data_IF_126788042984
#
_entry.id   IF_126788042984
#
_cell.length_a   1.000
_cell.length_b   1.000
_cell.length_c   1.000
_cell.angle_alpha   90.00
_cell.angle_beta   90.00
_cell.angle_gamma   90.00
#
_symmetry.space_group_name_H-M   'P 1'
#
loop_
_entity.id
_entity.type
_entity.pdbx_description
1 polymer ?
#
# COMPACT_ATOMS: atom_id res chain seq x y z
N UNK A 1 -1.92 -24.76 21.46
CA UNK A 1 -0.41 -25.03 21.09
C UNK A 1 -0.14 -25.24 19.61
N UNK A 2 -1.28 -26.34 19.11
CA UNK A 2 -1.16 -26.65 17.66
C UNK A 2 -1.31 -25.48 16.53
N UNK A 3 -1.72 -24.47 17.41
CA UNK A 3 -2.22 -22.80 16.14
C UNK A 3 -1.34 -22.18 15.76
N UNK A 4 -0.52 -21.86 16.90
CA UNK A 4 0.97 -21.11 17.07
C UNK A 4 1.93 -21.89 16.29
N UNK A 5 2.25 -23.39 15.81
CA UNK A 5 2.98 -23.85 14.81
C UNK A 5 2.14 -23.68 13.84
N UNK A 6 1.63 -23.84 13.56
CA UNK A 6 1.00 -23.02 11.96
C UNK A 6 1.40 -21.78 11.72
N UNK A 7 0.55 -21.02 12.42
CA UNK A 7 1.12 -19.42 12.15
C UNK A 7 2.57 -19.01 11.57
N UNK A 8 3.65 -19.80 12.77
CA UNK A 8 4.86 -19.37 13.24
C UNK A 8 5.34 -20.14 11.79
N UNK A 9 5.28 -21.56 11.44
CA UNK A 9 5.59 -22.13 9.93
C UNK A 9 5.00 -20.86 8.76
N UNK A 10 3.86 -20.52 8.48
CA UNK A 10 3.07 -19.71 7.55
C UNK A 10 4.35 -18.13 7.81
N UNK A 11 4.23 -18.03 8.93
CA UNK A 11 5.39 -16.41 9.19
C UNK A 11 6.68 -16.84 8.47
N UNK A 12 7.11 -18.18 9.12
CA UNK A 12 8.65 -18.69 8.73
C UNK A 12 8.62 -18.61 6.73
N UNK A 13 8.07 -19.39 6.00
CA UNK A 13 7.89 -19.54 4.62
C UNK A 13 7.34 -18.15 3.92
N UNK A 14 7.06 -17.41 4.50
CA UNK A 14 6.23 -16.14 3.97
C UNK A 14 7.72 -15.47 4.15
N UNK A 15 8.48 -15.51 4.65
CA UNK A 15 9.66 -14.45 4.94
C UNK A 15 10.44 -15.17 4.18
N UNK A 16 11.02 -16.29 3.99
CA UNK A 16 11.63 -17.19 3.43
C UNK A 16 11.20 -17.46 1.78
N UNK A 17 10.69 -16.61 1.70
CA UNK A 17 9.93 -16.55 -0.07
C UNK A 17 11.58 -16.14 -0.70
N UNK A 18 12.55 -16.83 -1.21
CA UNK A 18 13.62 -17.37 -1.65
C UNK A 18 13.56 -17.72 -2.96
N UNK A 19 14.22 -17.32 -4.10
CA UNK A 19 14.02 -17.74 -5.31
C UNK A 19 15.20 -19.39 -5.07
N UNK A 20 14.19 -20.78 -5.21
CA UNK A 20 14.49 -21.84 -5.06
C UNK A 20 15.98 -22.12 -5.72
N UNK A 21 17.14 -22.29 -5.24
CA UNK A 21 18.44 -22.54 -5.82
C UNK A 21 18.83 -23.52 -6.98
N UNK A 22 17.38 -23.63 -7.59
CA UNK A 22 17.70 -24.61 -8.30
C UNK A 22 17.94 -24.36 -10.11
N UNK A 23 18.82 -24.92 -10.71
CA UNK A 23 19.05 -24.36 -12.13
C UNK A 23 18.12 -23.76 -12.84
N UNK A 24 18.09 -22.89 -13.33
CA UNK A 24 16.81 -21.90 -14.50
C UNK A 24 16.44 -23.12 -15.44
N UNK A 25 15.22 -23.50 -15.75
CA UNK A 25 14.34 -24.04 -16.68
C UNK A 25 13.79 -23.47 -17.54
N UNK A 26 13.61 -24.12 -18.59
CA UNK A 26 12.62 -23.14 -19.71
C UNK A 26 11.23 -23.13 -19.09
N UNK A 27 10.95 -23.55 -17.89
CA UNK A 27 10.07 -23.12 -16.81
C UNK A 27 9.65 -22.40 -15.48
N UNK A 28 11.03 -21.19 -15.92
CA UNK A 28 10.89 -20.13 -14.54
C UNK A 28 9.39 -20.03 -14.57
N UNK A 29 9.06 -20.21 -13.43
CA UNK A 29 7.63 -19.49 -12.79
C UNK A 29 8.35 -17.51 -12.96
N UNK A 30 7.92 -16.86 -14.23
CA UNK A 30 8.02 -15.39 -13.66
C UNK A 30 7.61 -15.04 -12.19
N UNK A 31 7.96 -15.01 -11.73
CA UNK A 31 7.58 -14.00 -10.11
C UNK A 31 6.82 -13.08 -10.32
N UNK A 32 5.60 -12.86 -10.37
CA UNK A 32 4.57 -12.02 -10.24
C UNK A 32 4.12 -11.24 -8.93
N UNK A 33 5.52 -11.11 -8.47
CA UNK A 33 5.33 -10.20 -6.66
C UNK A 33 5.22 -8.67 -7.41
N UNK A 34 3.64 -8.14 -6.66
CA UNK A 34 3.62 -6.90 -6.39
C UNK A 34 4.36 -6.35 -4.98
N UNK A 35 5.05 -5.37 -4.72
CA UNK A 35 5.16 -4.65 -3.64
C UNK A 35 5.49 -3.14 -3.73
N UNK A 36 4.98 -3.45 -2.19
CA UNK A 36 4.73 -2.05 -1.97
C UNK A 36 5.30 -1.33 -0.80
N UNK A 37 5.46 -0.37 -0.75
CA UNK A 37 6.02 0.77 0.29
C UNK A 37 5.28 1.77 0.98
N UNK A 38 4.48 1.52 2.26
CA UNK A 38 3.45 3.39 2.81
C UNK A 38 4.70 3.53 3.62
N UNK A 39 4.31 5.17 3.67
CA UNK A 39 5.05 5.86 4.73
C UNK A 39 4.50 6.90 5.33
N UNK A 40 4.12 6.15 6.60
CA UNK A 40 2.96 7.14 7.66
C UNK A 40 3.89 7.81 7.91
N UNK A 41 4.09 9.60 7.85
CA UNK A 41 4.63 10.86 8.64
C UNK A 41 4.50 10.77 9.95
N UNK A 42 5.41 11.67 11.10
CA UNK A 42 5.00 11.78 12.11
C UNK A 42 4.11 13.04 12.42
N UNK A 43 3.57 13.62 13.08
CA UNK A 43 2.71 14.83 14.05
C UNK A 43 3.42 15.56 13.18
N UNK A 44 2.85 16.77 12.49
CA UNK A 44 3.57 17.87 11.75
C UNK A 44 4.29 17.77 10.80
N UNK A 45 4.89 16.85 10.46
CA UNK A 45 5.84 16.66 9.20
C UNK A 45 4.76 16.35 8.22
N UNK A 46 5.39 16.83 6.86
CA UNK A 46 4.66 16.97 5.49
C UNK A 46 6.01 17.37 4.54
N UNK A 47 6.47 16.02 4.31
CA UNK A 47 7.28 16.68 2.75
C UNK A 47 7.44 17.68 1.76
N UNK A 48 6.15 17.76 1.36
CA UNK A 48 6.30 18.94 0.47
C UNK A 48 6.27 20.36 0.75
N UNK A 49 5.51 20.51 2.28
CA UNK A 49 5.92 21.78 3.02
C UNK A 49 7.36 22.05 3.91
N UNK A 50 8.09 20.54 3.85
CA UNK A 50 9.28 20.67 4.44
C UNK A 50 10.14 21.09 3.89
N UNK A 51 10.01 21.03 2.63
CA UNK A 51 11.03 21.09 1.65
C UNK A 51 11.80 22.50 1.33
N UNK A 52 10.80 23.55 1.33
CA UNK A 52 11.05 24.84 1.79
C UNK A 52 12.65 25.08 2.74
N UNK A 53 12.60 24.72 3.87
CA UNK A 53 13.24 24.63 5.40
C UNK A 53 14.13 23.57 5.20
N UNK A 54 14.14 22.45 4.27
CA UNK A 54 14.94 21.49 4.35
C UNK A 54 14.75 20.53 5.86
N UNK A 55 13.64 20.34 6.17
CA UNK A 55 12.97 19.96 7.51
C UNK A 55 12.68 18.37 7.33
N UNK A 56 12.68 17.49 6.41
CA UNK A 56 12.31 16.29 6.38
C UNK A 56 12.78 14.84 7.00
N UNK A 57 11.30 14.48 7.67
CA UNK A 57 11.62 13.56 8.72
C UNK A 57 12.01 12.04 8.38
N UNK A 58 12.63 11.43 8.73
CA UNK A 58 13.76 9.90 8.54
C UNK A 58 12.67 9.37 7.54
N UNK A 59 11.00 9.54 7.80
CA UNK A 59 10.05 8.66 6.87
C UNK A 59 10.02 9.40 5.34
N UNK A 60 10.27 10.15 4.99
CA UNK A 60 9.64 11.11 4.14
C UNK A 60 10.99 11.07 3.52
N UNK A 61 12.76 10.73 4.26
CA UNK A 61 14.24 10.54 3.53
C UNK A 61 13.80 8.93 3.20
N UNK A 62 13.31 8.16 3.67
CA UNK A 62 12.91 7.31 3.14
C UNK A 62 12.30 6.90 2.37
N UNK A 63 11.36 7.51 1.99
CA UNK A 63 10.47 7.39 1.11
C UNK A 63 10.67 7.93 -0.14
N UNK A 64 11.93 9.08 -0.39
CA UNK A 64 12.72 9.44 -1.26
C UNK A 64 13.67 8.55 -1.73
N UNK A 65 14.31 7.65 -0.75
CA UNK A 65 15.45 6.67 -1.35
C UNK A 65 14.09 5.42 -1.62
N UNK A 66 13.60 5.41 -1.53
CA UNK A 66 12.28 4.34 -2.07
C UNK A 66 12.24 3.92 -3.80
N UNK A 67 12.53 2.72 -4.04
CA UNK A 67 12.86 2.29 -5.58
C UNK A 67 10.93 2.57 -5.78
N UNK A 68 10.72 3.05 -7.02
CA UNK A 68 9.36 3.30 -7.72
C UNK A 68 9.64 2.98 -9.13
N UNK A 69 8.95 1.61 -9.41
CA UNK A 69 9.08 0.96 -10.64
C UNK A 69 7.47 0.20 -10.59
N UNK A 70 6.22 1.21 -11.33
CA UNK A 70 5.18 0.26 -11.57
C UNK A 70 5.14 -0.66 -13.39
N UNK A 71 6.09 -0.71 -13.65
CA UNK A 71 6.19 -1.59 -14.63
C UNK A 71 6.19 -3.28 -14.38
N UNK A 72 7.25 -2.96 -13.36
CA UNK A 72 7.39 -4.33 -12.53
C UNK A 72 6.83 -4.46 -10.91
N UNK A 73 5.84 -3.84 -10.99
CA UNK A 73 5.03 -3.56 -9.79
C UNK A 73 5.59 -3.35 -8.69
N UNK A 74 6.24 -2.30 -8.48
CA UNK A 74 7.35 -1.87 -7.26
C UNK A 74 6.73 -0.38 -7.06
N UNK A 75 6.04 -0.25 -6.21
CA UNK A 75 4.93 1.16 -5.52
C UNK A 75 5.11 1.79 -4.03
N UNK A 76 5.84 3.08 -4.04
CA UNK A 76 5.68 3.40 -3.16
C UNK A 76 4.88 4.75 -2.80
N UNK A 77 4.10 5.06 -1.43
CA UNK A 77 3.27 6.30 -1.66
C UNK A 77 3.55 6.62 0.22
N UNK A 78 3.51 7.93 0.27
CA UNK A 78 3.45 8.52 1.30
C UNK A 78 2.47 9.30 1.91
N UNK A 79 2.18 9.56 3.73
CA UNK A 79 1.08 9.71 4.31
C UNK A 79 2.01 10.75 4.71
N UNK A 80 1.30 11.86 4.63
CA UNK A 80 1.36 13.24 5.49
C UNK A 80 0.77 13.11 6.98
N UNK A 81 1.99 13.86 8.04
CA UNK A 81 2.04 13.57 9.14
C UNK A 81 0.55 13.90 9.67
N UNK A 82 0.06 13.79 10.70
CA UNK A 82 -1.44 14.37 11.99
C UNK A 82 -1.27 15.74 11.67
N UNK A 83 -2.22 16.49 12.03
CA UNK A 83 -1.62 17.89 11.53
C UNK A 83 -1.05 19.22 10.99
N UNK A 84 -0.83 18.41 10.02
CA UNK A 84 -0.53 18.85 8.46
C UNK A 84 -1.61 19.07 7.33
N UNK A 85 -1.49 19.33 6.36
CA UNK A 85 -2.09 19.48 5.07
C UNK A 85 -1.96 17.75 4.51
N UNK A 86 -3.03 16.91 4.22
CA UNK A 86 -2.95 15.69 3.48
C UNK A 86 -2.75 15.86 2.08
N UNK A 87 -1.29 14.82 1.83
CA UNK A 87 -0.98 15.16 0.63
C UNK A 87 -1.62 14.30 -0.85
N UNK A 88 -2.84 13.84 -0.46
CA UNK A 88 -4.06 13.17 -1.36
C UNK A 88 -4.60 14.21 -1.79
N UNK A 89 -4.84 14.61 -2.99
CA UNK A 89 -6.07 14.75 -3.71
C UNK A 89 -7.98 13.75 -3.27
N UNK A 90 -8.32 15.14 -2.07
CA UNK A 90 -9.39 14.08 -1.58
C UNK A 90 -10.85 13.63 -2.80
N UNK A 91 -11.47 12.55 -2.67
CA UNK A 91 -12.57 12.51 -3.03
C UNK A 91 -13.41 13.20 -1.65
N UNK A 92 -14.68 13.47 -2.53
CA UNK A 92 -15.99 14.50 -1.59
C UNK A 92 -16.15 13.63 -0.26
N UNK A 93 -15.98 13.87 1.12
CA UNK A 93 -16.05 13.62 2.41
C UNK A 93 -16.29 14.82 3.53
N UNK A 94 -17.10 14.79 4.49
CA UNK A 94 -17.77 16.09 5.34
C UNK A 94 -17.02 16.11 6.15
N UNK A 95 -15.64 16.04 6.55
CA UNK A 95 -14.91 16.53 7.55
C UNK A 95 -14.10 18.12 6.79
N UNK A 96 -14.64 19.75 7.43
CA UNK A 96 -13.94 20.81 6.91
C UNK A 96 -12.35 20.34 6.90
N UNK A 97 -11.58 21.09 6.05
CA UNK A 97 -10.12 20.86 6.03
C UNK A 97 -9.56 21.55 7.19
N UNK A 98 -9.70 22.24 7.51
CA UNK A 98 -9.37 23.06 8.61
C UNK A 98 -9.42 22.38 10.04
N UNK A 99 -10.54 21.71 10.24
CA UNK A 99 -10.94 20.67 11.68
C UNK A 99 -9.81 19.45 11.31
N UNK A 100 -9.67 18.90 10.18
CA UNK A 100 -8.54 17.42 9.79
C UNK A 100 -7.14 18.41 9.82
N UNK A 101 -7.20 19.57 9.28
CA UNK A 101 -5.55 19.34 9.20
C UNK A 101 -5.00 20.37 10.59
N UNK A 102 -5.73 20.49 11.74
CA UNK A 102 -4.99 21.03 12.58
C UNK A 102 -4.22 20.20 13.44
N UNK A 103 -3.16 21.26 14.23
CA UNK A 103 -2.73 20.45 15.31
C UNK A 103 -3.36 19.68 16.91
N UNK A 104 -4.55 20.41 16.64
CA UNK A 104 -5.29 20.43 17.99
C UNK A 104 -6.42 19.30 17.85
N UNK A 105 -7.30 19.99 17.36
CA UNK A 105 -8.10 18.79 16.47
C UNK A 105 -8.04 17.92 15.37
N UNK A 106 -7.74 18.15 14.57
CA UNK A 106 -7.17 16.92 13.53
C UNK A 106 -5.98 15.94 14.30
N UNK A 107 -4.61 16.67 15.15
CA UNK A 107 -4.15 15.84 15.91
C UNK A 107 -4.24 14.92 16.63
N UNK A 108 -5.52 15.56 17.51
CA UNK A 108 -5.55 14.99 19.00
C UNK A 108 -6.90 14.54 18.96
N UNK A 109 -8.22 14.59 18.40
CA UNK A 109 -9.51 14.16 18.17
C UNK A 109 -9.69 13.02 17.24
N UNK A 110 -8.79 12.62 16.81
CA UNK A 110 -8.92 11.17 15.66
C UNK A 110 -8.96 11.02 14.20
N UNK A 111 -9.93 13.20 13.94
CA UNK A 111 -10.76 12.83 12.20
C UNK A 111 -8.82 12.95 11.28
N UNK A 112 -8.01 13.79 12.07
CA UNK A 112 -7.03 13.60 10.78
C UNK A 112 -6.05 12.28 11.01
N UNK A 113 -6.38 11.33 12.02
CA UNK A 113 -5.57 10.27 12.24
C UNK A 113 -6.46 9.22 11.45
N UNK A 114 -7.92 9.41 11.06
CA UNK A 114 -9.19 8.33 10.58
C UNK A 114 -8.61 8.61 8.96
N UNK A 115 -8.38 10.20 8.62
CA UNK A 115 -8.12 10.60 7.06
C UNK A 115 -6.89 9.55 6.31
N UNK A 116 -5.46 9.50 7.57
CA UNK A 116 -4.91 9.40 6.85
C UNK A 116 -4.99 7.76 6.48
N UNK A 117 -5.37 6.79 7.56
CA UNK A 117 -5.97 5.44 7.30
C UNK A 117 -6.40 4.87 6.35
N UNK A 118 -7.80 6.08 5.73
CA UNK A 118 -7.97 5.72 4.69
C UNK A 118 -7.63 6.29 3.26
N UNK A 119 -6.72 7.10 3.65
CA UNK A 119 -5.66 7.48 2.70
C UNK A 119 -5.12 6.26 2.13
N UNK A 120 -4.61 5.57 3.06
CA UNK A 120 -3.93 4.56 2.82
C UNK A 120 -4.23 3.40 2.53
N UNK A 121 -5.84 2.95 2.56
CA UNK A 121 -6.68 2.07 2.11
C UNK A 121 -7.07 2.23 0.37
N UNK A 122 -7.00 3.76 0.26
CA UNK A 122 -7.27 4.00 -1.40
C UNK A 122 -5.82 3.92 -1.85
N UNK A 123 -4.74 4.40 -1.31
CA UNK A 123 -3.02 3.67 -1.90
C UNK A 123 -3.57 2.65 -2.33
N UNK A 124 -3.80 1.47 -1.40
CA UNK A 124 -3.63 0.33 -1.52
C UNK A 124 -4.27 -0.31 -2.56
N UNK A 125 -5.83 0.49 -2.85
CA UNK A 125 -7.07 -0.12 -3.78
C UNK A 125 -5.90 0.54 -5.58
N UNK A 126 -5.61 1.50 -5.29
CA UNK A 126 -4.87 2.47 -6.33
C UNK A 126 -3.65 1.25 -7.26
N UNK A 127 -3.16 1.15 -5.92
CA UNK A 127 -1.79 0.36 -6.38
C UNK A 127 -2.52 -0.99 -7.10
N UNK A 128 -3.12 -2.02 -6.06
CA UNK A 128 -3.56 -3.48 -6.72
C UNK A 128 -4.35 -2.89 -8.35
N UNK A 129 -5.29 -2.21 -8.50
CA UNK A 129 -5.59 -2.16 -9.39
C UNK A 129 -4.83 -1.59 -10.80
N UNK A 130 -4.13 -1.29 -10.80
CA UNK A 130 -2.54 -0.39 -11.19
C UNK A 130 -1.57 -1.91 -11.77
N UNK A 131 -1.36 -3.04 -10.65
CA UNK A 131 -0.88 -3.73 -11.13
C UNK A 131 -1.31 -4.15 -11.39
N UNK A 132 -2.54 -4.90 -11.37
CA UNK A 132 -3.67 -6.09 -12.06
C UNK A 132 -3.84 -5.29 -13.45
N UNK A 133 -3.81 -4.02 -13.86
CA UNK A 133 -3.60 -3.53 -15.00
C UNK A 133 -2.33 -3.70 -15.94
N UNK A 134 -1.07 -3.59 -15.12
CA UNK A 134 0.34 -3.90 -15.46
C UNK A 134 0.14 -5.74 -15.79
N UNK A 135 -0.29 -6.63 -14.83
CA UNK A 135 0.18 -7.72 -15.11
C UNK A 135 -0.70 -8.08 -16.55
N UNK A 136 -2.63 -7.81 -16.92
CA UNK A 136 -2.79 -7.87 -17.73
C UNK A 136 -2.34 -7.71 -19.38
N UNK A 137 -1.71 -6.27 -19.01
CA UNK A 137 -1.25 -6.12 -20.25
C UNK A 137 0.23 -6.74 -20.64
N UNK A 138 0.82 -7.90 -19.87
CA UNK A 138 1.74 -8.33 -20.14
C UNK A 138 0.92 -9.64 -20.11
N UNK A 139 -0.11 -10.14 -20.01
CA UNK A 139 -0.57 -11.51 -20.39
C UNK A 139 -1.53 -11.51 -21.17
N UNK A 140 -1.45 -10.88 -22.25
CA UNK A 140 -2.07 -10.81 -23.89
C UNK A 140 -3.24 -10.19 -23.97
N UNK A 141 -3.98 -9.89 -25.23
CA UNK A 141 -4.81 -9.17 -25.45
C UNK A 141 -6.46 -9.37 -24.77
N UNK A 142 -6.72 -10.56 -24.57
CA UNK A 142 -7.47 -11.76 -24.67
C UNK A 142 -7.89 -11.32 -22.65
N UNK A 143 -6.95 -11.09 -21.99
CA UNK A 143 -7.10 -10.71 -20.58
C UNK A 143 -7.09 -9.52 -20.48
N UNK A 144 -6.47 -8.59 -20.81
CA UNK A 144 -6.65 -7.51 -21.17
C UNK A 144 -8.29 -7.05 -21.25
N UNK A 145 -8.74 -7.46 -22.30
CA UNK A 145 -10.32 -6.86 -22.93
C UNK A 145 -11.34 -7.74 -21.37
N UNK A 146 -10.76 -8.32 -20.64
CA UNK A 146 -11.25 -8.65 -18.96
C UNK A 146 -11.05 -7.92 -18.49
N UNK A 147 -10.29 -7.11 -17.91
CA UNK A 147 -9.70 -5.88 -17.45
C UNK A 147 -10.67 -4.63 -17.91
N UNK A 148 -10.09 -4.78 -19.23
CA UNK A 148 -10.88 -3.25 -19.15
C UNK A 148 -12.47 -2.58 -19.44
N UNK A 149 -13.41 -4.57 -19.59
CA UNK A 149 -14.58 -4.70 -19.03
C UNK A 149 -15.08 -4.48 -17.69
N UNK A 150 -14.40 -4.92 -17.02
CA UNK A 150 -14.25 -4.53 -15.34
C UNK A 150 -13.93 -3.42 -14.51
N UNK A 151 -13.05 -2.94 -15.11
CA UNK A 151 -11.75 -2.06 -14.48
C UNK A 151 -12.62 -1.16 -13.85
N UNK A 152 -14.14 -0.90 -13.94
CA UNK A 152 -15.19 0.74 -13.44
C UNK A 152 -15.41 -0.04 -12.08
N UNK A 153 -15.56 -1.08 -12.16
CA UNK A 153 -16.42 -1.97 -10.91
C UNK A 153 -15.40 -2.23 -9.61
N UNK A 154 -16.10 -2.25 -8.73
CA UNK A 154 -15.18 -2.60 -7.33
C UNK A 154 -14.00 -3.52 -7.31
N UNK A 155 -13.25 -3.36 -6.54
CA UNK A 155 -11.94 -4.23 -7.04
C UNK A 155 -12.34 -5.93 -6.54
N UNK A 156 -12.82 -6.18 -5.36
CA UNK A 156 -13.28 -7.57 -5.64
C UNK A 156 -13.97 -8.23 -6.45
N UNK A 157 -14.36 -7.31 -7.30
CA UNK A 157 -15.36 -7.60 -8.84
C UNK A 157 -14.74 -7.96 -9.84
N UNK A 158 -13.17 -7.08 -10.06
CA UNK A 158 -12.44 -6.92 -11.02
C UNK A 158 -11.70 -8.29 -10.45
N UNK A 159 -11.17 -8.29 -9.59
CA UNK A 159 -10.14 -9.91 -8.96
C UNK A 159 -10.90 -10.42 -9.35
N UNK A 160 -12.09 -10.93 -8.73
CA UNK A 160 -13.09 -12.11 -9.60
C UNK A 160 -12.97 -12.54 -10.64
N UNK A 161 -13.09 -11.15 -11.65
CA UNK A 161 -13.06 -11.87 -12.97
C UNK A 161 -11.41 -12.23 -13.12
N UNK A 162 -10.96 -11.27 -12.43
CA UNK A 162 -9.22 -12.34 -13.07
C UNK A 162 -9.07 -13.11 -12.35
N UNK A 163 -9.27 -13.68 -11.37
CA UNK A 163 -8.99 -14.74 -10.68
C UNK A 163 -8.48 -15.92 -11.16
N UNK A 164 -8.85 -16.36 -12.84
CA UNK A 164 -8.53 -17.80 -13.31
C UNK A 164 -7.35 -17.45 -14.04
N UNK A 165 -6.66 -16.36 -14.10
CA UNK A 165 -5.37 -16.17 -14.90
C UNK A 165 -4.54 -15.71 -13.80
N UNK A 166 -4.24 -16.12 -12.74
CA UNK A 166 -2.95 -15.97 -11.68
C UNK A 166 -2.21 -14.95 -11.97
N UNK A 167 -2.87 -13.50 -12.16
CA UNK A 167 -1.76 -12.71 -13.02
C UNK A 167 -1.36 -11.80 -11.68
N UNK A 168 -1.12 -12.60 -10.43
CA UNK A 168 -0.71 -11.69 -8.88
C UNK A 168 -0.13 -13.23 -8.09
N UNK A 169 0.89 -13.11 -7.98
CA UNK A 169 0.81 -14.80 -6.96
C UNK A 169 1.47 -13.98 -5.65
N UNK A 170 2.00 -13.07 -5.21
CA UNK A 170 2.12 -12.17 -3.98
C UNK A 170 1.73 -10.67 -4.01
N UNK A 171 1.30 -10.37 -2.90
CA UNK A 171 1.39 -9.12 -2.46
C UNK A 171 2.22 -8.54 -1.32
N UNK A 172 3.84 -8.26 -1.50
CA UNK A 172 4.29 -7.87 -0.30
C UNK A 172 4.69 -6.17 0.32
N UNK A 173 4.20 -6.10 1.59
CA UNK A 173 3.85 -5.02 1.68
C UNK A 173 4.84 -4.26 2.63
N UNK A 174 5.19 -3.48 2.69
CA UNK A 174 6.26 -3.05 3.66
C UNK A 174 5.34 -1.88 3.98
N UNK A 175 5.30 -1.47 5.94
CA UNK A 175 5.04 -0.41 6.10
C UNK A 175 5.69 0.31 6.85
N UNK A 176 6.07 1.39 7.10
CA UNK A 176 6.61 2.26 7.77
C UNK A 176 6.73 3.40 8.01
N UNK A 177 6.71 3.72 9.56
CA UNK A 177 6.16 5.16 10.03
C UNK A 177 6.77 5.91 11.54
N UNK A 178 6.47 6.93 11.70
CA UNK A 178 6.96 7.66 12.87
C UNK A 178 6.00 8.34 13.90
N UNK A 179 6.07 7.94 15.15
CA UNK A 179 5.82 8.92 16.12
C UNK A 179 4.22 8.57 15.94
N UNK A 180 3.18 9.21 16.03
CA UNK A 180 1.87 9.03 15.60
C UNK A 180 1.88 8.63 14.12
N UNK A 181 2.52 8.65 13.44
CA UNK A 181 2.31 8.22 12.07
C UNK A 181 3.20 6.57 12.53
N UNK A 182 3.75 5.96 13.12
CA UNK A 182 4.24 4.75 13.74
C UNK A 182 2.66 4.29 14.24
N UNK A 183 1.86 4.77 14.91
CA UNK A 183 0.76 4.10 15.43
C UNK A 183 -0.56 3.91 14.47
N UNK A 184 -0.36 4.93 13.35
CA UNK A 184 -1.29 4.76 12.16
C UNK A 184 -0.84 3.78 10.97
N UNK A 185 0.35 3.46 10.93
CA UNK A 185 1.04 2.35 10.56
C UNK A 185 0.73 1.17 11.35
N UNK A 186 0.78 0.63 12.63
CA UNK A 186 0.03 -0.18 13.18
C UNK A 186 -1.55 -0.21 13.01
N UNK A 187 -2.17 0.34 13.25
CA UNK A 187 -3.70 0.64 12.45
C UNK A 187 -3.86 -0.11 11.63
N UNK A 188 -3.39 0.40 10.40
CA UNK A 188 -3.36 0.23 9.02
C UNK A 188 -3.43 -1.18 8.85
N UNK A 189 -2.11 -2.05 9.51
CA UNK A 189 -1.47 -3.46 9.03
C UNK A 189 -2.77 -4.43 9.72
N UNK A 190 -3.01 -3.61 11.30
CA UNK A 190 -4.15 -4.38 11.80
C UNK A 190 -5.67 -4.60 11.16
N UNK A 191 -6.13 -3.73 10.36
CA UNK A 191 -7.26 -3.11 9.31
C UNK A 191 -7.12 -4.16 8.50
N UNK A 192 -5.90 -4.12 7.60
CA UNK A 192 -5.54 -4.89 6.78
C UNK A 192 -6.19 -6.37 6.88
N UNK A 193 -5.27 -6.91 8.07
CA UNK A 193 -5.13 -7.95 8.24
C UNK A 193 -6.75 -8.60 8.48
N UNK A 194 -7.44 -7.75 9.21
CA UNK A 194 -9.07 -8.03 9.24
C UNK A 194 -9.72 -8.52 7.47
N UNK A 195 -9.29 -7.87 6.95
CA UNK A 195 -9.45 -7.76 5.74
C UNK A 195 -9.53 -9.43 5.07
N UNK A 196 -8.72 -9.49 5.28
CA UNK A 196 -7.56 -10.92 4.84
C UNK A 196 -8.21 -12.57 5.65
N UNK A 197 -9.21 -12.42 6.52
CA UNK A 197 -9.63 -13.49 7.25
C UNK A 197 -11.22 -13.58 7.08
#
# INVERSE_FOLDING_TARGET
>A
MMERAHDLIAALTASTHDVIEEAPTAKQDCYDRVKVALFFDGTGNNRDADTAEKKWSNVARLFDAAREDPSNGIYRYYISGVGTKLNRKEPWWELSKYVRDTSFIGGGVGAGADSRLESGDIDMNDMLRRSLKVATDKAGKDVKAIYDKNQEKGLSDLNKALSGHRLIKSIEISVLGFSRGAALARAFVNRMLKMCN
#
